data_IF_039417209022
#
_entry.id   IF_039417209022
#
_cell.length_a   1.000
_cell.length_b   1.000
_cell.length_c   1.000
_cell.angle_alpha   90.00
_cell.angle_beta   90.00
_cell.angle_gamma   90.00
#
_symmetry.space_group_name_H-M   'P 1'
#
loop_
_entity.id
_entity.type
_entity.pdbx_description
1 polymer ?
#
# COMPACT_ATOMS: atom_id res chain seq x y z
N UNK A 1 31.24 -35.45 4.61
CA UNK A 1 30.21 -36.17 4.80
C UNK A 1 29.17 -35.27 5.84
N UNK A 2 28.36 -34.86 5.10
CA UNK A 2 27.01 -33.75 6.02
C UNK A 2 26.09 -34.24 6.31
N UNK A 3 25.42 -33.48 7.33
CA UNK A 3 23.86 -33.44 8.01
C UNK A 3 24.09 -34.11 9.14
N UNK A 4 23.90 -33.20 10.58
CA UNK A 4 23.58 -33.59 11.99
C UNK A 4 23.25 -32.31 12.66
N UNK A 5 22.47 -31.10 11.68
CA UNK A 5 21.89 -30.49 12.51
C UNK A 5 20.39 -29.99 12.40
N UNK A 6 19.44 -30.38 11.62
CA UNK A 6 18.04 -30.29 11.27
C UNK A 6 17.00 -30.82 12.37
N UNK A 7 17.36 -31.48 13.19
CA UNK A 7 16.42 -32.70 13.51
C UNK A 7 16.34 -32.25 15.06
N UNK A 8 17.19 -31.62 15.52
CA UNK A 8 16.59 -31.14 17.17
C UNK A 8 15.80 -30.29 17.10
N UNK A 9 16.22 -29.27 16.16
CA UNK A 9 15.10 -27.73 16.16
C UNK A 9 13.95 -27.98 15.62
N UNK A 10 13.83 -29.31 14.59
CA UNK A 10 11.94 -29.45 14.61
C UNK A 10 11.38 -29.91 15.70
N UNK A 11 11.56 -30.89 16.11
CA UNK A 11 11.42 -31.51 17.33
C UNK A 11 11.00 -31.05 18.42
N UNK A 12 11.57 -29.52 18.66
CA UNK A 12 11.32 -28.76 19.91
C UNK A 12 10.07 -27.88 19.12
N UNK A 13 10.13 -27.42 17.95
CA UNK A 13 8.94 -26.31 17.32
C UNK A 13 7.71 -27.68 17.31
N UNK A 14 7.76 -28.70 17.07
CA UNK A 14 6.33 -29.90 16.85
C UNK A 14 6.00 -29.71 18.91
N UNK A 15 7.03 -30.01 19.84
CA UNK A 15 6.54 -29.86 21.03
C UNK A 15 5.87 -29.08 21.91
N UNK A 16 6.40 -27.56 21.37
CA UNK A 16 5.42 -26.42 21.64
C UNK A 16 4.45 -25.76 20.71
N UNK A 17 4.18 -26.22 19.55
CA UNK A 17 3.15 -26.32 18.60
C UNK A 17 1.64 -26.87 19.30
N UNK A 18 1.70 -27.99 19.72
CA UNK A 18 0.84 -28.50 20.14
C UNK A 18 0.03 -28.44 21.79
N UNK A 19 1.25 -27.62 22.30
CA UNK A 19 0.88 -27.58 24.07
C UNK A 19 0.20 -25.80 24.35
N UNK A 20 0.49 -25.03 22.97
CA UNK A 20 0.00 -23.39 22.83
C UNK A 20 -0.98 -23.23 21.68
N UNK A 21 -1.20 -24.30 20.71
CA UNK A 21 -1.88 -24.45 19.54
C UNK A 21 -3.46 -24.28 19.31
N UNK A 22 -3.83 -24.85 20.78
CA UNK A 22 -5.18 -24.41 20.69
C UNK A 22 -5.92 -23.30 21.15
N UNK A 23 -4.97 -22.65 21.99
CA UNK A 23 -5.81 -21.36 22.82
C UNK A 23 -5.09 -19.86 21.85
N UNK A 24 -3.87 -20.15 21.49
CA UNK A 24 -3.87 -19.15 20.56
C UNK A 24 -4.90 -19.21 18.91
N UNK A 25 -5.14 -20.51 18.42
CA UNK A 25 -5.73 -20.72 17.97
C UNK A 25 -6.96 -19.67 17.44
N UNK A 26 -8.08 -19.87 18.72
CA UNK A 26 -9.09 -19.57 19.17
C UNK A 26 -9.30 -18.06 19.61
N UNK A 27 -8.01 -17.68 20.34
CA UNK A 27 -8.08 -16.14 20.21
C UNK A 27 -7.88 -15.09 18.82
N UNK A 28 -6.89 -16.40 18.27
CA UNK A 28 -6.53 -15.59 16.59
C UNK A 28 -8.24 -15.46 15.83
N UNK A 29 -8.84 -16.91 15.62
CA UNK A 29 -10.16 -16.85 15.49
C UNK A 29 -11.37 -15.78 15.56
N UNK A 30 -11.42 -15.17 16.92
CA UNK A 30 -12.31 -13.76 17.63
C UNK A 30 -11.53 -12.48 17.07
N UNK A 31 -10.25 -12.70 17.28
CA UNK A 31 -9.84 -11.37 16.87
C UNK A 31 -9.55 -11.05 15.12
N UNK A 32 -9.77 -12.28 14.35
CA UNK A 32 -9.56 -11.90 12.76
C UNK A 32 -9.86 -10.95 12.10
N UNK A 33 -11.48 -10.98 12.23
CA UNK A 33 -12.10 -10.11 11.55
C UNK A 33 -11.57 -8.86 11.49
N UNK A 34 -11.27 -7.88 13.11
CA UNK A 34 -10.20 -6.46 12.60
C UNK A 34 -9.35 -6.48 11.91
N UNK A 35 -8.63 -7.82 12.03
CA UNK A 35 -7.39 -7.33 11.69
C UNK A 35 -7.49 -7.65 10.20
N UNK A 36 -7.83 -8.48 9.38
CA UNK A 36 -8.13 -8.82 8.46
C UNK A 36 -8.81 -7.50 7.56
N UNK A 37 -9.45 -6.81 8.36
CA UNK A 37 -10.39 -5.53 7.44
C UNK A 37 -9.19 -4.48 7.54
N UNK A 38 -8.47 -4.53 8.55
CA UNK A 38 -7.63 -3.49 8.55
C UNK A 38 -6.35 -3.91 7.15
N UNK A 39 -6.31 -5.02 6.99
CA UNK A 39 -5.20 -5.55 5.92
C UNK A 39 -5.54 -5.24 4.70
N UNK A 40 -7.23 -5.58 4.63
CA UNK A 40 -7.91 -5.36 3.06
C UNK A 40 -8.27 -3.77 3.02
N UNK A 41 -8.42 -3.21 4.24
CA UNK A 41 -8.14 -2.13 3.83
C UNK A 41 -6.33 -1.39 3.62
N UNK A 42 -5.65 -1.45 3.78
CA UNK A 42 -4.76 -1.21 3.53
C UNK A 42 -4.23 -1.73 1.98
N UNK A 43 -4.35 -2.81 1.75
CA UNK A 43 -4.59 -3.02 0.21
C UNK A 43 -5.20 -2.22 -0.89
N UNK A 44 -6.30 -2.33 -0.49
CA UNK A 44 -7.48 -1.65 -1.60
C UNK A 44 -7.21 0.04 -1.37
N UNK A 45 -6.41 0.71 -0.49
CA UNK A 45 -5.42 1.84 -0.54
C UNK A 45 -4.84 1.86 -1.18
N UNK A 46 -3.72 1.01 -1.44
CA UNK A 46 -2.57 0.85 -2.61
C UNK A 46 -2.94 0.52 -3.79
N UNK A 47 -4.15 -0.47 -3.71
CA UNK A 47 -4.51 -1.00 -5.58
C UNK A 47 -5.51 0.99 -5.96
N UNK A 48 -6.08 1.31 -5.24
CA UNK A 48 -6.74 3.11 -5.38
C UNK A 48 -5.48 3.48 -5.80
N UNK A 49 -4.51 4.03 -4.82
CA UNK A 49 -3.62 4.77 -5.27
C UNK A 49 -3.00 4.73 -6.39
N UNK A 50 -2.67 2.99 -7.10
CA UNK A 50 -2.23 2.93 -8.17
C UNK A 50 -3.23 3.07 -9.25
N UNK A 51 -4.15 2.97 -9.55
CA UNK A 51 -5.21 2.94 -10.30
C UNK A 51 -5.49 4.26 -10.87
N UNK A 52 -5.34 5.13 -9.43
CA UNK A 52 -5.86 6.07 -9.91
C UNK A 52 -3.95 7.18 -10.30
N UNK A 53 -3.13 6.75 -10.23
CA UNK A 53 -1.85 7.07 -10.65
C UNK A 53 -1.70 7.02 -12.29
N UNK A 54 -2.15 5.54 -12.75
CA UNK A 54 -2.07 5.05 -14.03
C UNK A 54 -2.90 5.73 -14.67
N UNK A 55 -4.15 6.22 -13.78
CA UNK A 55 -5.22 7.13 -14.52
C UNK A 55 -4.91 8.38 -14.79
N UNK A 56 -3.91 9.36 -13.97
CA UNK A 56 -3.39 10.65 -13.83
C UNK A 56 -1.82 10.52 -14.39
N UNK A 57 -1.33 9.53 -15.34
CA UNK A 57 -0.21 9.46 -16.29
C UNK A 57 -0.88 10.23 -17.49
N UNK A 58 -2.20 9.31 -17.73
CA UNK A 58 -2.73 9.23 -18.91
C UNK A 58 -3.33 10.64 -18.96
N UNK A 59 -3.68 11.22 -18.41
CA UNK A 59 -4.37 12.81 -18.21
C UNK A 59 -3.65 13.78 -18.64
N UNK A 60 -4.15 15.00 -19.57
CA UNK A 60 -2.65 15.84 -19.75
C UNK A 60 -2.97 17.08 -18.58
N UNK A 61 -1.71 17.50 -18.03
CA UNK A 61 -0.83 18.22 -16.44
C UNK A 61 -2.07 17.35 -15.33
N UNK A 62 -1.52 15.80 -15.14
CA UNK A 62 -2.63 15.02 -14.23
C UNK A 62 -1.46 15.23 -12.87
N UNK A 63 -2.53 15.38 -11.97
CA UNK A 63 -2.00 15.44 -10.31
C UNK A 63 -3.35 14.82 -9.67
N UNK A 64 -2.88 14.78 -8.46
CA UNK A 64 -3.55 13.73 -7.36
C UNK A 64 -3.82 14.25 -6.53
N UNK A 65 -4.77 14.58 -5.98
CA UNK A 65 -5.07 14.32 -4.38
C UNK A 65 -5.43 13.72 -3.36
N UNK A 66 -4.96 12.99 -2.35
CA UNK A 66 -5.32 12.10 -1.44
C UNK A 66 -6.53 12.98 -0.43
N UNK A 67 -8.07 12.66 -0.27
CA UNK A 67 -8.59 12.78 0.51
C UNK A 67 -8.83 11.65 1.32
N UNK A 68 -9.32 12.23 3.18
CA UNK A 68 -9.23 10.99 3.77
C UNK A 68 -11.21 11.22 4.39
N UNK A 69 -11.71 10.23 4.03
CA UNK A 69 -13.23 10.37 4.51
C UNK A 69 -13.46 9.07 5.42
N UNK A 70 -13.85 9.15 6.37
CA UNK A 70 -14.75 7.85 7.29
C UNK A 70 -13.37 6.78 7.56
N UNK A 71 -12.03 6.84 7.42
CA UNK A 71 -11.07 6.38 7.22
C UNK A 71 -10.97 5.44 6.00
N UNK A 72 -11.62 6.23 5.01
CA UNK A 72 -11.17 5.74 3.73
C UNK A 72 -10.47 6.16 3.14
N UNK A 73 -9.47 6.22 1.95
CA UNK A 73 -8.53 7.12 1.18
C UNK A 73 -9.55 7.39 -0.12
N UNK A 74 -9.72 8.55 -0.49
CA UNK A 74 -10.53 8.69 -2.00
C UNK A 74 -9.19 9.39 -2.34
N UNK A 75 -8.93 8.90 -3.75
CA UNK A 75 -7.92 9.97 -4.57
C UNK A 75 -8.59 10.38 -5.83
N UNK A 76 -8.53 11.50 -5.73
CA UNK A 76 -8.88 12.93 -6.71
C UNK A 76 -7.89 12.54 -7.88
N UNK A 77 -8.44 12.17 -9.24
CA UNK A 77 -7.45 12.89 -10.38
C UNK A 77 -8.03 13.86 -11.13
N UNK A 78 -7.02 14.77 -11.15
CA UNK A 78 -7.23 16.29 -11.67
C UNK A 78 -6.53 16.17 -13.13
N UNK A 79 -6.95 17.06 -13.73
CA UNK A 79 -6.47 17.76 -15.40
C UNK A 79 -6.27 19.14 -15.15
N UNK A 80 -5.40 19.71 -14.68
CA UNK A 80 -5.46 21.29 -14.09
C UNK A 80 -6.22 21.16 -12.96
N UNK A 81 -7.24 21.72 -13.03
CA UNK A 81 -8.21 22.28 -12.05
C UNK A 81 -9.78 21.61 -12.17
N UNK A 82 -9.73 20.99 -13.47
CA UNK A 82 -10.97 20.19 -13.63
C UNK A 82 -10.52 18.36 -12.85
N UNK A 83 -11.47 18.46 -11.88
CA UNK A 83 -11.68 16.72 -11.70
C UNK A 83 -12.57 16.13 -12.80
N UNK A 84 -11.33 14.90 -12.86
CA UNK A 84 -11.80 13.71 -14.06
C UNK A 84 -12.02 12.66 -13.41
N UNK A 85 -11.67 12.03 -12.22
CA UNK A 85 -12.66 10.83 -11.53
C UNK A 85 -11.83 10.82 -10.10
N UNK A 86 -12.41 9.58 -9.22
CA UNK A 86 -11.72 9.37 -7.92
C UNK A 86 -11.89 7.86 -7.51
N UNK A 87 -10.99 7.48 -7.34
CA UNK A 87 -10.47 5.91 -6.44
C UNK A 87 -10.67 5.68 -5.50
N UNK A 88 -11.03 5.43 -4.55
CA UNK A 88 -12.82 4.40 -5.36
C UNK A 88 -13.58 5.86 -5.91
N UNK A 89 -14.17 4.81 -6.80
CA UNK A 89 -15.04 5.55 -7.61
C UNK A 89 -16.38 6.23 -6.39
N UNK A 90 -16.61 7.50 -6.43
CA UNK A 90 -17.55 8.20 -5.57
C UNK A 90 -18.65 8.76 -5.87
N UNK A 91 -19.92 8.88 -5.79
CA UNK A 91 -20.82 10.41 -6.66
C UNK A 91 -20.43 11.38 -6.61
N UNK A 92 -20.44 12.04 -7.65
CA UNK A 92 -19.96 13.93 -8.04
C UNK A 92 -20.56 14.33 -7.11
N UNK A 93 -22.36 14.55 -6.73
CA UNK A 93 -22.43 14.92 -5.51
C UNK A 93 -22.08 15.05 -4.40
N UNK A 94 -21.25 14.08 -4.07
CA UNK A 94 -20.37 14.27 -2.54
C UNK A 94 -19.35 14.86 -2.81
N UNK A 95 -18.35 15.54 -3.93
CA UNK A 95 -17.19 15.99 -4.15
C UNK A 95 -17.35 17.51 -3.37
N UNK A 96 -17.89 18.28 -3.73
CA UNK A 96 -18.12 19.44 -2.61
C UNK A 96 -17.99 19.29 -1.76
N UNK A 97 -18.55 18.61 -0.84
CA UNK A 97 -18.11 17.81 0.47
C UNK A 97 -17.07 17.51 1.25
N UNK A 98 -16.57 16.10 0.10
CA UNK A 98 -15.06 16.38 0.44
C UNK A 98 -14.29 17.17 0.10
N UNK A 99 -14.18 17.90 -0.76
CA UNK A 99 -13.26 18.90 -1.43
C UNK A 99 -13.12 20.10 -0.33
N UNK A 100 -14.59 20.46 0.86
CA UNK A 100 -14.48 21.16 1.29
C UNK A 100 -13.48 21.88 2.02
N UNK A 101 -12.80 21.05 2.92
CA UNK A 101 -11.79 20.94 3.86
C UNK A 101 -10.15 20.50 3.23
N UNK A 102 -10.26 20.16 2.17
CA UNK A 102 -9.24 19.42 1.66
C UNK A 102 -8.20 20.83 0.73
N UNK A 103 -7.08 21.03 1.09
CA UNK A 103 -5.86 22.18 0.71
C UNK A 103 -5.58 21.09 -0.97
N UNK A 104 -6.10 22.47 -1.86
CA UNK A 104 -6.05 21.82 -3.33
C UNK A 104 -4.24 22.12 -3.67
N UNK A 105 -3.60 22.77 -2.91
CA UNK A 105 -2.16 22.91 -3.49
C UNK A 105 -1.48 21.53 -2.97
N UNK A 106 -1.64 21.10 -2.49
CA UNK A 106 -1.35 19.67 -1.72
C UNK A 106 -1.68 18.35 -3.05
N UNK A 107 -1.85 18.78 -3.96
CA UNK A 107 -2.00 17.88 -4.91
C UNK A 107 -0.81 17.69 -5.58
N UNK A 108 -0.73 16.38 -5.53
CA UNK A 108 0.79 15.83 -6.14
C UNK A 108 0.83 16.03 -7.51
N UNK A 109 1.84 15.93 -8.69
CA UNK A 109 1.82 16.09 -10.15
C UNK A 109 2.40 14.51 -10.50
N UNK A 110 1.27 13.76 -11.05
CA UNK A 110 1.21 12.26 -11.65
C UNK A 110 2.61 11.63 -12.07
N UNK A 111 3.64 12.83 -12.68
CA UNK A 111 5.09 12.51 -12.94
C UNK A 111 5.95 12.60 -11.85
N UNK A 112 5.68 13.85 -11.00
CA UNK A 112 6.33 13.38 -10.06
C UNK A 112 6.58 12.35 -9.36
N UNK A 113 5.41 11.90 -9.34
CA UNK A 113 4.59 10.87 -8.18
C UNK A 113 5.77 9.36 -8.75
N UNK A 114 5.87 9.09 -10.41
CA UNK A 114 5.96 8.48 -11.36
C UNK A 114 7.45 7.99 -10.89
N UNK A 115 7.89 9.46 -10.59
CA UNK A 115 9.49 9.84 -10.79
C UNK A 115 10.16 9.12 -9.54
N UNK A 116 9.47 9.44 -8.89
CA UNK A 116 9.85 9.03 -7.20
C UNK A 116 9.89 7.83 -7.25
N UNK A 117 9.01 6.85 -7.53
CA UNK A 117 9.12 5.09 -7.15
C UNK A 117 9.88 4.80 -8.30
N UNK A 118 10.58 5.41 -8.90
CA UNK A 118 11.92 4.81 -10.11
C UNK A 118 12.90 4.27 -9.26
N UNK A 119 12.84 2.91 -8.72
CA UNK A 119 14.70 2.58 -7.62
C UNK A 119 15.42 3.02 -8.54
N UNK A 120 16.32 3.88 -7.64
CA UNK A 120 17.57 4.05 -8.07
C UNK A 120 18.61 3.16 -8.09
N UNK A 121 18.21 2.33 -9.52
CA UNK A 121 19.06 0.82 -9.67
C UNK A 121 20.33 1.32 -9.63
N UNK A 122 20.64 2.76 -9.98
CA UNK A 122 22.35 2.62 -9.37
C UNK A 122 22.87 2.91 -8.25
N UNK A 123 22.18 2.43 -7.08
CA UNK A 123 22.54 3.18 -5.83
C UNK A 123 23.04 1.60 -5.26
N UNK A 124 22.94 0.42 -5.77
CA UNK A 124 23.50 -0.78 -4.72
C UNK A 124 24.55 -1.71 -6.08
N UNK A 125 24.64 -0.74 -7.04
CA UNK A 125 26.03 -1.57 -7.74
C UNK A 125 26.99 -1.37 -6.86
N UNK A 126 27.69 -3.50 -6.43
CA UNK A 126 28.99 -3.43 -5.43
C UNK A 126 30.52 -2.71 -6.47
N UNK A 127 30.85 -2.39 -6.06
CA UNK A 127 32.23 -1.41 -6.74
C UNK A 127 32.91 -2.81 -6.77
N UNK A 128 33.03 -3.15 -8.14
CA UNK A 128 34.06 -4.51 -8.48
C UNK A 128 35.08 -3.83 -7.94
N UNK A 129 36.38 -4.01 -7.38
CA UNK A 129 37.43 -3.48 -6.36
C UNK A 129 38.08 -4.45 -7.59
N UNK A 130 38.84 -4.10 -8.88
CA UNK A 130 39.29 -4.78 -9.78
C UNK A 130 40.74 -4.76 -9.01
N UNK A 131 41.61 -5.94 -8.69
CA UNK A 131 42.76 -6.25 -8.08
C UNK A 131 43.61 -6.09 -9.06
N UNK A 132 44.50 -5.22 -9.58
CA UNK A 132 45.75 -5.57 -10.57
C UNK A 132 47.09 -6.11 -10.02
#
# INVERSE_FOLDING_TARGET
>A
MAGAGGGRLAKNLIKYGVRYGPLVAEAVRHGREPAQQAVQAAMAKRAARKKALEHALTVRDGSLLKVIKDGQAIFFVFSGDAIVTTYPPVPQATYTELLRHADLDKRESAAALAAARKPRVGARLPKVIRRR
#
